data_IF_500146817791
#
_entry.id   IF_500146817791
#
_cell.length_a   1.000
_cell.length_b   1.000
_cell.length_c   1.000
_cell.angle_alpha   90.00
_cell.angle_beta   90.00
_cell.angle_gamma   90.00
#
_symmetry.space_group_name_H-M   'P 1'
#
loop_
_entity.id
_entity.type
_entity.pdbx_description
1 polymer ?
#
# COMPACT_ATOMS: atom_id res chain seq x y z
N UNK A 1 33.49 -14.47 43.88
CA UNK A 1 34.15 -14.28 42.58
C UNK A 1 33.56 -12.63 42.16
N UNK A 2 33.86 -11.95 41.78
CA UNK A 2 33.21 -10.67 41.16
C UNK A 2 33.65 -11.14 39.70
N UNK A 3 32.65 -11.77 38.84
CA UNK A 3 31.88 -11.97 37.40
C UNK A 3 32.09 -10.60 36.95
N UNK A 4 33.34 -10.16 35.81
CA UNK A 4 33.37 -8.61 35.32
C UNK A 4 31.84 -8.60 34.49
N UNK A 5 31.50 -7.99 35.14
CA UNK A 5 30.40 -7.26 34.39
C UNK A 5 30.39 -7.10 32.58
N UNK A 6 29.63 -8.09 31.97
CA UNK A 6 29.90 -7.80 30.25
C UNK A 6 29.88 -6.76 30.17
N UNK A 7 30.93 -6.26 29.48
CA UNK A 7 31.12 -4.94 28.56
C UNK A 7 29.97 -4.65 27.08
N UNK A 8 28.82 -3.79 27.94
CA UNK A 8 27.97 -3.16 27.09
C UNK A 8 28.77 -2.25 25.56
N UNK A 9 29.18 -3.28 24.23
CA UNK A 9 29.71 -2.68 23.55
C UNK A 9 29.22 -1.73 22.77
N UNK A 10 27.85 -1.10 22.82
CA UNK A 10 27.25 -0.30 22.49
C UNK A 10 27.53 1.03 23.28
N UNK A 11 27.94 1.12 24.33
CA UNK A 11 28.26 2.26 25.37
C UNK A 11 29.73 3.10 24.57
N UNK A 12 30.41 2.72 23.91
CA UNK A 12 31.57 2.75 22.79
C UNK A 12 30.82 3.39 21.43
N UNK A 13 29.77 3.38 21.10
CA UNK A 13 29.00 3.91 19.93
C UNK A 13 28.93 5.13 19.88
N UNK A 14 29.36 6.22 19.31
CA UNK A 14 28.66 7.41 19.59
C UNK A 14 27.13 7.78 19.05
N UNK A 15 26.15 8.69 19.79
CA UNK A 15 24.71 8.43 19.95
C UNK A 15 24.31 8.36 18.00
N UNK A 16 25.24 9.40 17.14
CA UNK A 16 24.68 9.15 15.70
C UNK A 16 24.93 8.21 15.16
N UNK A 17 25.81 7.04 15.80
CA UNK A 17 26.09 5.90 15.09
C UNK A 17 24.59 4.77 15.33
N UNK A 18 24.31 4.95 16.45
CA UNK A 18 22.95 4.41 17.21
C UNK A 18 21.87 4.99 16.54
N UNK A 19 21.72 6.47 15.98
CA UNK A 19 20.58 7.00 14.88
C UNK A 19 20.52 6.15 13.89
N UNK A 20 21.73 5.92 12.85
CA UNK A 20 21.54 5.89 11.95
C UNK A 20 21.53 4.04 11.74
N UNK A 21 21.82 3.56 13.08
CA UNK A 21 21.51 1.58 12.51
C UNK A 21 19.88 2.10 13.43
N UNK A 22 19.30 2.99 14.09
CA UNK A 22 17.99 2.79 14.10
C UNK A 22 16.94 3.28 12.96
N UNK A 23 17.81 4.43 12.51
CA UNK A 23 17.08 4.15 11.10
C UNK A 23 17.00 3.74 10.34
N UNK A 24 18.02 2.46 9.89
CA UNK A 24 18.30 1.36 9.17
C UNK A 24 17.13 0.41 9.72
N UNK A 25 17.12 0.18 10.94
CA UNK A 25 15.62 -0.54 11.38
C UNK A 25 14.04 -0.05 10.90
N UNK A 26 14.43 1.14 11.43
CA UNK A 26 13.06 1.94 10.54
C UNK A 26 11.67 1.19 11.12
N UNK A 27 11.23 -0.07 11.24
CA UNK A 27 10.10 -0.98 11.67
C UNK A 27 9.61 -0.59 12.83
N UNK A 28 8.20 0.45 13.08
CA UNK A 28 8.32 0.67 14.42
C UNK A 28 8.22 -0.45 15.93
N UNK A 29 8.04 -1.98 15.65
CA UNK A 29 7.46 -2.90 16.27
C UNK A 29 9.17 -3.09 16.97
N UNK A 30 10.09 -3.67 15.67
CA UNK A 30 11.55 -3.50 16.28
C UNK A 30 12.25 -2.54 17.16
N UNK A 31 12.04 -1.06 16.32
CA UNK A 31 11.95 0.09 17.27
C UNK A 31 12.13 0.30 18.72
N UNK A 32 10.60 0.02 18.79
CA UNK A 32 10.09 -0.41 20.29
C UNK A 32 10.44 -1.77 20.83
N UNK A 33 11.03 -2.59 20.60
CA UNK A 33 11.83 -3.49 21.64
C UNK A 33 13.35 -2.90 21.35
N UNK A 34 13.94 -1.82 20.90
CA UNK A 34 15.11 -1.48 20.50
C UNK A 34 15.14 -0.17 22.11
N UNK A 35 14.04 0.17 22.41
CA UNK A 35 13.43 1.03 23.15
C UNK A 35 13.46 0.67 24.55
N UNK A 36 13.47 -0.86 24.90
CA UNK A 36 13.51 -1.58 26.13
C UNK A 36 14.58 -1.87 26.41
N UNK A 37 15.83 -2.01 25.51
CA UNK A 37 16.90 -2.07 25.73
C UNK A 37 17.84 -1.63 26.98
N UNK A 38 17.95 -0.31 26.65
CA UNK A 38 18.84 0.82 27.73
C UNK A 38 17.97 1.88 28.04
N UNK A 39 18.11 3.06 28.82
CA UNK A 39 17.66 4.63 28.87
C UNK A 39 18.42 5.12 27.19
N UNK A 40 19.57 5.07 27.18
CA UNK A 40 20.02 5.43 26.03
C UNK A 40 19.40 5.46 24.81
N UNK A 41 19.35 4.15 24.46
CA UNK A 41 18.38 3.70 23.58
C UNK A 41 17.01 4.17 23.54
N UNK A 42 16.43 4.01 24.61
CA UNK A 42 14.91 4.42 24.90
C UNK A 42 14.39 6.05 24.30
N UNK A 43 15.40 6.86 24.55
CA UNK A 43 15.98 8.34 24.40
C UNK A 43 16.31 8.20 22.97
N UNK A 44 16.94 7.51 22.25
CA UNK A 44 17.60 8.34 20.55
C UNK A 44 16.29 7.17 19.76
N UNK A 45 15.67 6.32 20.22
CA UNK A 45 14.66 5.62 19.12
C UNK A 45 13.51 7.15 18.57
N UNK A 46 12.98 7.52 19.75
CA UNK A 46 12.05 8.75 19.13
C UNK A 46 12.41 9.77 18.09
N UNK A 47 13.82 10.08 18.53
CA UNK A 47 14.83 10.74 17.20
C UNK A 47 15.04 9.82 15.58
N UNK A 48 14.52 9.04 15.08
CA UNK A 48 14.06 8.51 13.97
C UNK A 48 13.80 9.28 13.41
N UNK A 49 13.71 8.91 12.05
CA UNK A 49 13.47 10.55 10.83
C UNK A 49 13.35 9.05 9.74
N UNK A 50 13.32 8.19 9.97
CA UNK A 50 12.41 7.11 8.96
C UNK A 50 11.55 6.31 9.52
N UNK A 51 10.59 6.06 9.18
CA UNK A 51 9.43 4.96 9.94
C UNK A 51 9.04 3.89 8.95
N UNK A 52 8.83 3.10 9.26
CA UNK A 52 8.24 1.45 8.70
C UNK A 52 6.79 1.33 9.49
N UNK A 53 5.61 1.48 9.24
CA UNK A 53 4.66 1.26 10.18
C UNK A 53 3.77 -0.04 9.66
N UNK A 54 4.21 -1.98 9.68
CA UNK A 54 2.85 -2.67 9.07
C UNK A 54 2.48 -3.03 9.97
N UNK A 55 0.95 -3.05 8.76
CA UNK A 55 -0.73 -3.27 9.68
C UNK A 55 -0.78 -4.51 9.54
N UNK A 56 -1.03 -5.28 10.69
CA UNK A 56 -1.10 -6.91 10.18
C UNK A 56 -2.25 -7.47 10.63
N UNK A 57 -3.55 -6.74 11.15
CA UNK A 57 -5.00 -6.91 10.98
C UNK A 57 -6.02 -5.70 10.56
N UNK A 58 -6.94 -6.35 9.82
CA UNK A 58 -8.11 -5.43 9.72
C UNK A 58 -8.86 -6.26 10.83
N UNK A 59 -9.27 -6.20 11.39
CA UNK A 59 -10.43 -6.44 12.47
C UNK A 59 -11.75 -6.00 11.59
N UNK A 60 -12.31 -7.11 11.26
CA UNK A 60 -13.43 -7.38 11.10
C UNK A 60 -14.68 -7.31 12.01
N UNK A 61 -15.57 -6.68 11.68
CA UNK A 61 -16.74 -5.91 12.88
C UNK A 61 -18.03 -6.65 11.90
N UNK A 62 -17.85 -8.32 12.31
CA UNK A 62 -18.90 -9.03 12.31
C UNK A 62 -19.87 -9.40 14.26
N UNK A 63 -20.15 -8.62 14.10
CA UNK A 63 -21.36 -8.39 15.12
C UNK A 63 -22.66 -7.35 15.03
N UNK A 64 -23.68 -8.79 14.09
CA UNK A 64 -24.85 -8.88 15.34
C UNK A 64 -25.32 -10.20 15.08
N UNK A 65 -25.10 -10.90 16.07
CA UNK A 65 -26.18 -12.23 16.32
C UNK A 65 -27.58 -11.73 16.48
N UNK A 66 -27.90 -12.57 16.05
CA UNK A 66 -29.11 -12.90 16.39
C UNK A 66 -30.27 -14.09 15.46
N UNK A 67 -30.91 -15.32 16.52
CA UNK A 67 -31.23 -16.35 16.01
C UNK A 67 -32.48 -15.84 15.39
N UNK A 68 -33.27 -17.19 14.60
CA UNK A 68 -33.50 -17.64 13.65
C UNK A 68 -34.34 -16.86 12.73
N UNK A 69 -34.78 -17.48 11.41
CA UNK A 69 -35.99 -18.98 11.13
C UNK A 69 -35.34 -18.95 9.74
N UNK A 70 -35.75 -20.35 9.23
CA UNK A 70 -36.02 -20.66 7.99
C UNK A 70 -35.98 -20.29 6.62
N UNK A 71 -35.26 -21.31 5.06
CA UNK A 71 -35.54 -21.64 4.08
C UNK A 71 -35.54 -19.88 3.31
N UNK A 72 -35.02 -19.58 2.06
CA UNK A 72 -34.75 -20.98 0.94
C UNK A 72 -33.50 -20.63 -0.06
N UNK A 73 -32.80 -21.47 -0.68
CA UNK A 73 -32.11 -21.36 -1.86
C UNK A 73 -33.00 -20.54 -2.90
N UNK A 74 -31.68 -19.79 -3.57
CA UNK A 74 -31.94 -19.80 -5.11
C UNK A 74 -30.70 -19.15 -5.19
N UNK A 75 -30.21 -19.11 -6.49
CA UNK A 75 -28.92 -18.55 -7.51
C UNK A 75 -28.72 -17.15 -7.96
N UNK A 76 -27.83 -16.49 -8.42
CA UNK A 76 -27.58 -15.65 -9.31
C UNK A 76 -27.64 -14.24 -8.64
N UNK A 77 -26.41 -13.91 -8.30
CA UNK A 77 -25.72 -12.85 -9.03
C UNK A 77 -24.41 -12.38 -7.96
N UNK A 78 -22.98 -12.84 -8.15
CA UNK A 78 -21.92 -12.33 -7.56
C UNK A 78 -21.96 -11.15 -8.11
N UNK A 79 -22.03 -10.29 -7.18
CA UNK A 79 -21.21 -8.62 -7.42
C UNK A 79 -19.95 -8.96 -6.93
N UNK A 80 -18.65 -8.50 -7.59
CA UNK A 80 -17.51 -8.41 -7.04
C UNK A 80 -17.05 -7.42 -6.44
N UNK A 81 -17.85 -5.94 -6.28
CA UNK A 81 -17.47 -4.79 -5.78
C UNK A 81 -17.92 -4.62 -4.22
N UNK A 82 -18.50 -5.72 -3.41
CA UNK A 82 -18.45 -5.51 -1.68
C UNK A 82 -17.32 -5.70 -1.18
N UNK A 83 -16.81 -6.29 -1.72
CA UNK A 83 -15.25 -6.56 -0.35
C UNK A 83 -14.04 -5.89 -0.81
N UNK A 84 -14.40 -4.93 -1.85
CA UNK A 84 -13.39 -3.60 -1.70
C UNK A 84 -14.28 -2.71 -0.69
N UNK A 85 -14.82 -2.71 -0.06
CA UNK A 85 -15.18 -1.41 0.77
C UNK A 85 -15.15 -2.24 2.49
N UNK A 86 -15.11 -4.09 2.55
CA UNK A 86 -14.75 -4.35 3.84
C UNK A 86 -13.50 -4.52 4.18
N UNK A 87 -12.38 -4.24 3.05
CA UNK A 87 -11.35 -4.36 3.75
C UNK A 87 -10.80 -3.10 4.07
N UNK A 88 -11.25 -1.41 3.51
CA UNK A 88 -10.73 -0.18 3.56
C UNK A 88 -11.27 -0.14 4.59
N UNK A 89 -12.84 -0.56 5.10
CA UNK A 89 -13.35 0.43 6.13
C UNK A 89 -13.87 -0.08 6.91
N UNK A 90 -12.99 -1.66 7.66
CA UNK A 90 -13.38 -2.76 9.15
C UNK A 90 -12.15 -1.76 10.10
N UNK A 91 -10.98 -1.12 9.80
CA UNK A 91 -10.28 -0.62 10.68
C UNK A 91 -9.90 0.18 11.92
N UNK A 92 -10.21 1.60 11.27
CA UNK A 92 -10.17 2.74 11.92
C UNK A 92 -10.81 3.94 12.03
N UNK A 93 -12.47 3.90 12.52
CA UNK A 93 -13.04 4.63 13.46
C UNK A 93 -13.99 4.06 14.26
N UNK A 94 -14.24 4.04 15.52
CA UNK A 94 -15.12 4.45 16.57
C UNK A 94 -14.87 5.60 17.34
N UNK A 95 -14.82 6.88 17.57
CA UNK A 95 -14.39 8.40 18.22
C UNK A 95 -13.88 7.67 19.61
N UNK A 96 -12.78 9.03 19.95
CA UNK A 96 -12.25 8.98 20.68
C UNK A 96 -13.02 9.29 22.57
N UNK A 97 -13.38 8.29 23.01
CA UNK A 97 -13.65 8.38 24.22
C UNK A 97 -12.74 7.64 25.16
N UNK A 98 -12.08 7.99 26.07
CA UNK A 98 -11.37 7.16 27.00
C UNK A 98 -10.03 6.38 26.41
N UNK A 99 -8.97 6.88 26.97
CA UNK A 99 -8.16 6.20 28.30
C UNK A 99 -6.92 7.12 27.90
N UNK A 100 -6.75 8.64 28.62
CA UNK A 100 -5.63 8.72 29.40
C UNK A 100 -5.43 7.80 30.82
N UNK A 101 -4.85 7.05 30.89
CA UNK A 101 -4.20 6.39 31.79
C UNK A 101 -3.08 5.46 31.47
N UNK A 102 -1.94 5.68 32.05
CA UNK A 102 -0.83 4.38 31.83
C UNK A 102 -0.24 5.09 30.33
N UNK A 103 0.80 6.15 30.85
CA UNK A 103 2.37 6.24 30.64
C UNK A 103 2.86 7.73 31.09
N UNK A 104 2.81 8.13 31.68
CA UNK A 104 3.63 9.60 32.46
C UNK A 104 3.73 8.94 33.82
N UNK A 105 5.61 8.53 33.53
CA UNK A 105 6.27 8.75 34.71
C UNK A 105 7.38 9.85 34.78
N UNK A 106 6.45 10.24 35.93
CA UNK A 106 7.05 11.77 36.43
C UNK A 106 7.25 11.19 38.19
N UNK A 107 7.84 11.40 38.32
CA UNK A 107 8.52 10.65 40.19
C UNK A 107 7.82 11.61 41.27
N UNK A 108 7.24 11.34 42.07
CA UNK A 108 7.12 11.62 42.98
C UNK A 108 5.64 11.19 44.23
N UNK A 109 6.19 10.56 45.55
CA UNK A 109 5.78 10.24 46.04
C UNK A 109 4.18 9.62 46.55
N UNK A 110 4.49 8.58 47.35
CA UNK A 110 3.90 8.30 48.45
C UNK A 110 2.14 7.84 48.92
N UNK A 111 2.06 6.80 49.58
CA UNK A 111 1.01 6.57 50.64
C UNK A 111 -0.44 6.76 50.15
N UNK A 112 -1.53 5.85 50.12
CA UNK A 112 -1.55 4.51 51.22
C UNK A 112 -3.03 3.63 50.98
N UNK A 113 -3.37 2.22 51.36
CA UNK A 113 -3.63 1.37 51.68
C UNK A 113 -4.97 1.49 51.00
N UNK A 114 -5.67 0.11 50.15
CA UNK A 114 -6.81 -0.45 51.20
C UNK A 114 -7.50 -1.37 50.30
N UNK A 115 -7.97 -2.71 50.82
CA UNK A 115 -7.83 -3.84 50.27
C UNK A 115 -9.75 -4.31 49.38
N UNK A 116 -9.23 -5.16 48.50
CA UNK A 116 -10.19 -5.93 48.11
C UNK A 116 -9.92 -7.46 47.44
N UNK A 117 -9.92 -8.07 47.70
CA UNK A 117 -10.44 -9.66 47.44
C UNK A 117 -10.02 -9.65 45.71
N UNK A 118 -9.19 -11.01 46.14
CA UNK A 118 -8.92 -11.96 44.70
C UNK A 118 -9.82 -12.71 44.33
N UNK A 119 -10.36 -12.66 42.84
CA UNK A 119 -11.51 -13.67 42.53
C UNK A 119 -10.55 -13.81 41.14
N UNK A 120 -10.06 -15.17 40.91
CA UNK A 120 -9.41 -15.52 40.07
C UNK A 120 -10.30 -16.19 38.79
N UNK A 121 -10.13 -15.72 37.51
CA UNK A 121 -10.17 -16.40 36.27
C UNK A 121 -8.96 -15.67 35.20
N UNK A 122 -7.49 -16.57 35.51
CA UNK A 122 -6.50 -16.20 34.79
C UNK A 122 -6.99 -17.15 33.26
N UNK A 123 -7.39 -16.16 31.96
CA UNK A 123 -7.26 -16.58 30.82
C UNK A 123 -6.93 -15.28 30.10
N UNK A 124 -5.09 -15.46 30.16
CA UNK A 124 -4.94 -14.61 29.48
C UNK A 124 -5.01 -14.89 27.75
N UNK A 125 -5.95 -13.72 27.86
CA UNK A 125 -6.32 -13.21 26.77
C UNK A 125 -5.33 -11.95 25.79
N UNK A 126 -4.18 -12.72 25.53
CA UNK A 126 -2.94 -11.85 24.62
C UNK A 126 -3.39 -10.69 24.34
N UNK A 127 -4.31 -9.93 24.84
CA UNK A 127 -4.77 -7.99 23.72
C UNK A 127 -3.63 -7.77 23.17
N UNK A 128 -3.02 -8.29 22.21
CA UNK A 128 -2.68 -7.38 20.88
C UNK A 128 -3.39 -6.11 20.85
N UNK A 129 -2.83 -4.80 21.72
CA UNK A 129 -2.94 -3.27 21.67
C UNK A 129 -2.39 -3.34 20.49
N UNK A 130 -3.75 -3.34 19.06
CA UNK A 130 -3.69 -2.78 17.89
C UNK A 130 -3.36 -1.28 18.07
N UNK A 131 -2.68 -0.33 18.19
CA UNK A 131 -2.59 0.55 18.06
C UNK A 131 -2.72 1.08 17.02
N UNK A 132 -3.43 2.08 16.54
CA UNK A 132 -3.89 2.54 14.96
C UNK A 132 -2.57 3.65 14.55
N UNK A 133 -1.85 3.57 13.12
CA UNK A 133 -0.86 3.93 12.91
C UNK A 133 -0.96 5.36 13.10
N UNK A 134 -1.50 6.31 13.39
CA UNK A 134 -1.43 7.77 13.85
C UNK A 134 -1.27 7.72 15.46
N UNK A 135 -1.57 6.97 15.99
CA UNK A 135 -1.39 6.44 17.42
C UNK A 135 0.49 6.49 17.59
N UNK A 136 0.91 5.16 17.14
CA UNK A 136 2.04 4.62 16.77
C UNK A 136 3.28 6.30 16.39
N UNK A 137 2.77 6.70 15.41
CA UNK A 137 3.50 7.82 15.13
C UNK A 137 4.26 9.02 15.91
N UNK A 138 2.95 9.39 16.78
CA UNK A 138 2.81 9.96 18.10
C UNK A 138 3.87 10.10 18.93
N UNK A 139 4.87 8.79 18.47
CA UNK A 139 6.38 8.57 19.51
C UNK A 139 7.31 8.95 18.95
N UNK A 140 7.93 9.42 18.07
CA UNK A 140 8.47 10.04 17.19
C UNK A 140 8.32 11.47 16.79
N UNK A 141 9.56 11.84 16.95
CA UNK A 141 9.34 13.34 17.33
C UNK A 141 9.84 14.08 16.09
N UNK A 142 10.35 13.47 14.70
CA UNK A 142 10.70 14.42 13.74
C UNK A 142 10.93 13.22 12.28
N UNK A 143 9.27 12.62 11.92
CA UNK A 143 9.53 11.95 11.01
C UNK A 143 9.51 12.59 9.81
N UNK A 144 11.11 12.15 8.77
CA UNK A 144 10.88 12.78 7.04
C UNK A 144 10.36 11.41 5.94
N UNK A 145 10.78 10.25 6.20
CA UNK A 145 10.60 9.52 5.67
C UNK A 145 9.40 8.43 6.10
N UNK A 146 8.57 8.21 5.56
CA UNK A 146 7.19 7.34 6.36
C UNK A 146 6.82 6.15 5.50
N UNK A 147 6.83 4.88 5.60
CA UNK A 147 6.59 3.83 4.74
C UNK A 147 5.55 3.21 5.68
N UNK A 148 4.29 3.33 5.17
CA UNK A 148 3.37 2.07 6.09
C UNK A 148 2.89 1.14 4.90
N UNK A 149 2.89 0.18 5.37
CA UNK A 149 2.83 -1.38 4.47
C UNK A 149 1.40 -1.91 5.27
N UNK A 150 0.00 -2.19 4.10
CA UNK A 150 -1.19 -2.76 4.13
C UNK A 150 -0.44 -4.23 4.11
N UNK A 151 -1.47 -5.28 4.97
CA UNK A 151 -1.69 -6.50 4.44
C UNK A 151 -1.79 -7.03 3.04
N UNK A 152 -1.88 -8.04 2.24
CA UNK A 152 -1.72 -8.24 0.91
C UNK A 152 -2.74 -8.09 -0.10
N UNK A 153 -2.13 -7.33 -1.26
CA UNK A 153 -3.36 -6.61 -2.12
C UNK A 153 -5.21 -6.86 -2.05
N UNK A 154 -5.35 -5.68 -1.74
CA UNK A 154 -7.05 -4.84 -1.35
C UNK A 154 -7.99 -6.06 -3.05
N UNK A 155 -7.58 -5.74 -4.04
CA UNK A 155 -7.66 -6.07 -4.91
C UNK A 155 -7.99 -7.81 -5.33
N UNK A 156 -8.94 -8.71 -4.88
CA UNK A 156 -9.41 -10.04 -5.05
C UNK A 156 -9.23 -9.94 -6.42
N UNK A 157 -8.18 -10.25 -7.08
CA UNK A 157 -8.03 -10.95 -8.38
C UNK A 157 -7.58 -12.45 -8.88
N UNK A 158 -7.88 -12.57 -9.56
CA UNK A 158 -8.21 -14.41 -9.75
C UNK A 158 -6.85 -15.45 -10.24
N UNK A 159 -6.55 -15.99 -10.05
CA UNK A 159 -5.29 -16.99 -9.81
C UNK A 159 -4.50 -16.68 -11.50
N UNK A 160 -3.38 -16.30 -11.22
CA UNK A 160 -2.14 -16.14 -12.44
C UNK A 160 -2.94 -14.64 -12.80
N UNK A 161 -3.92 -13.82 -12.55
CA UNK A 161 -3.77 -12.45 -13.01
C UNK A 161 -2.82 -11.74 -12.94
N UNK A 162 -2.04 -10.50 -12.77
CA UNK A 162 -1.13 -9.52 -12.78
C UNK A 162 -2.55 -8.09 -12.75
N UNK A 163 -2.47 -7.58 -11.88
CA UNK A 163 -2.57 -6.25 -11.43
C UNK A 163 -1.55 -5.08 -10.77
N UNK A 164 -0.89 -4.65 -11.12
CA UNK A 164 -0.07 -3.39 -10.01
C UNK A 164 -0.09 -2.18 -10.60
N UNK A 165 -0.18 -1.67 -9.66
CA UNK A 165 -0.54 0.00 -9.59
C UNK A 165 0.00 0.96 -9.15
N UNK A 166 0.60 1.94 -9.57
CA UNK A 166 1.48 3.15 -8.82
C UNK A 166 0.68 4.68 -9.12
N UNK A 167 0.26 5.19 -7.94
CA UNK A 167 0.21 6.66 -7.87
C UNK A 167 0.37 7.59 -7.16
N UNK A 168 0.99 8.74 -7.34
CA UNK A 168 1.34 9.55 -6.85
C UNK A 168 0.26 11.15 -6.67
N UNK A 169 -0.01 11.35 -5.35
CA UNK A 169 -1.01 12.36 -4.82
C UNK A 169 -0.23 13.70 -4.51
N UNK A 170 -0.52 15.10 -4.84
CA UNK A 170 -0.57 16.10 -4.24
C UNK A 170 -1.77 16.27 -3.45
N UNK A 171 -2.63 17.40 -3.82
CA UNK A 171 -3.86 17.55 -3.23
C UNK A 171 -5.46 16.92 -3.94
N UNK A 172 -5.03 16.45 -5.34
CA UNK A 172 -5.37 15.64 -5.74
C UNK A 172 -4.51 14.48 -6.27
N UNK A 173 -5.02 13.51 -7.29
CA UNK A 173 -4.36 12.91 -7.99
C UNK A 173 -3.41 13.60 -9.29
N UNK A 174 -2.24 13.35 -9.33
CA UNK A 174 -1.13 13.43 -9.93
C UNK A 174 -0.41 12.56 -11.23
N UNK A 175 -0.30 11.62 -10.85
CA UNK A 175 -0.62 10.31 -11.74
C UNK A 175 -0.75 9.17 -11.43
N UNK A 176 -1.17 8.24 -12.26
CA UNK A 176 -1.21 6.79 -11.49
C UNK A 176 -1.05 5.73 -12.71
N UNK A 177 -0.23 4.81 -12.97
CA UNK A 177 0.38 4.25 -13.70
C UNK A 177 0.07 2.62 -13.38
N UNK A 178 -1.02 1.88 -14.19
CA UNK A 178 -1.29 0.23 -14.27
C UNK A 178 -0.40 -0.15 -15.05
N UNK A 179 -0.34 -1.57 -14.65
CA UNK A 179 0.25 -2.49 -15.16
C UNK A 179 -0.41 -3.94 -14.95
N UNK A 180 -1.00 -4.38 -16.03
CA UNK A 180 -1.64 -5.95 -15.63
C UNK A 180 -1.45 -7.03 -17.11
N UNK A 181 -2.21 -8.02 -16.49
CA UNK A 181 -2.33 -9.03 -17.37
C UNK A 181 -2.55 -10.35 -17.13
N UNK A 182 -3.48 -10.57 -18.35
CA UNK A 182 -4.75 -11.84 -17.65
C UNK A 182 -4.11 -12.97 -17.77
N UNK A 183 -2.49 -13.41 -17.56
CA UNK A 183 -2.09 -14.48 -17.35
C UNK A 183 -0.33 -14.08 -17.02
N UNK A 184 -0.25 -14.43 -16.56
CA UNK A 184 1.29 -14.93 -16.02
C UNK A 184 2.00 -15.98 -15.85
N UNK A 185 2.95 -16.09 -16.99
CA UNK A 185 3.86 -17.59 -17.00
C UNK A 185 5.05 -17.47 -16.22
N UNK A 186 5.26 -18.06 -15.21
CA UNK A 186 6.87 -18.30 -14.90
C UNK A 186 7.80 -18.66 -15.54
N UNK A 187 9.25 -18.66 -15.90
CA UNK A 187 9.79 -19.60 -16.08
C UNK A 187 10.31 -20.50 -15.49
N UNK A 188 10.10 -21.34 -15.85
CA UNK A 188 10.29 -23.03 -15.53
C UNK A 188 11.68 -23.36 -15.67
N UNK A 189 12.00 -23.03 -13.93
CA UNK A 189 13.18 -23.74 -13.29
C UNK A 189 13.00 -25.31 -13.25
N UNK A 190 14.11 -25.81 -14.21
CA UNK A 190 13.70 -26.99 -14.46
C UNK A 190 14.24 -28.15 -13.52
N UNK A 191 13.29 -28.51 -12.26
CA UNK A 191 13.53 -29.78 -11.62
C UNK A 191 12.24 -30.24 -11.00
N UNK A 192 11.20 -30.96 -12.61
CA UNK A 192 10.31 -32.11 -12.29
C UNK A 192 10.29 -32.09 -14.12
N UNK A 193 10.52 -33.01 -14.55
CA UNK A 193 9.92 -33.50 -15.89
C UNK A 193 8.63 -33.76 -15.96
N UNK A 194 7.80 -33.00 -16.70
CA UNK A 194 6.68 -33.34 -17.47
C UNK A 194 6.46 -32.84 -19.13
N UNK A 195 6.49 -33.56 -19.55
CA UNK A 195 6.04 -33.29 -21.34
C UNK A 195 5.56 -32.03 -21.66
N UNK A 196 6.64 -31.07 -22.15
CA UNK A 196 6.02 -29.85 -23.52
C UNK A 196 5.08 -30.42 -24.55
N UNK A 197 4.01 -29.71 -24.06
CA UNK A 197 3.18 -29.66 -25.17
C UNK A 197 3.46 -28.51 -26.20
N UNK A 198 4.14 -28.61 -27.41
CA UNK A 198 4.02 -27.25 -28.20
C UNK A 198 2.56 -27.26 -28.70
N UNK A 199 2.51 -25.56 -28.18
CA UNK A 199 1.37 -25.09 -29.09
C UNK A 199 1.96 -24.02 -29.82
N UNK A 200 1.57 -24.34 -31.38
CA UNK A 200 1.91 -23.54 -32.08
C UNK A 200 2.42 -22.18 -32.41
N UNK A 201 3.51 -22.43 -32.59
CA UNK A 201 3.75 -20.72 -32.96
C UNK A 201 3.26 -20.11 -34.23
N UNK A 202 2.23 -19.72 -33.61
CA UNK A 202 1.49 -18.18 -34.83
C UNK A 202 2.10 -17.29 -34.49
N UNK A 203 3.62 -17.01 -35.17
CA UNK A 203 4.30 -15.49 -34.92
C UNK A 203 3.77 -14.57 -35.85
N UNK A 204 2.20 -14.37 -35.08
CA UNK A 204 1.96 -13.29 -35.85
C UNK A 204 2.56 -12.15 -35.33
N UNK A 205 3.14 -11.31 -36.43
CA UNK A 205 3.68 -9.80 -36.64
C UNK A 205 2.84 -9.33 -35.38
N UNK A 206 2.98 -8.72 -34.60
CA UNK A 206 2.18 -8.36 -33.60
C UNK A 206 2.15 -6.86 -33.54
N UNK A 207 1.63 -6.39 -35.04
CA UNK A 207 1.71 -4.39 -35.40
C UNK A 207 1.70 -3.84 -34.21
N UNK A 208 1.45 -4.56 -32.72
CA UNK A 208 1.21 -3.43 -31.57
C UNK A 208 -0.21 -2.83 -31.85
N UNK A 209 -1.32 -3.52 -32.57
CA UNK A 209 -2.62 -3.67 -32.71
C UNK A 209 -3.38 -4.58 -31.78
N UNK A 210 -4.48 -3.42 -31.00
CA UNK A 210 -5.17 -4.24 -30.05
C UNK A 210 -5.98 -5.38 -30.97
N UNK A 211 -6.30 -6.73 -30.98
CA UNK A 211 -6.62 -7.89 -31.27
C UNK A 211 -8.51 -7.54 -31.14
N UNK A 212 -9.29 -8.21 -32.22
CA UNK A 212 -10.54 -8.22 -32.08
C UNK A 212 -11.47 -8.58 -31.25
N UNK A 213 -10.50 -9.71 -30.48
CA UNK A 213 -10.99 -10.93 -29.60
C UNK A 213 -10.71 -9.96 -28.27
N UNK A 214 -10.07 -9.22 -28.01
CA UNK A 214 -9.71 -8.02 -26.75
C UNK A 214 -11.08 -7.54 -26.63
N UNK A 215 -12.16 -6.92 -27.31
CA UNK A 215 -13.13 -6.02 -27.97
C UNK A 215 -14.30 -7.44 -27.42
N UNK A 216 -14.54 -8.55 -27.99
CA UNK A 216 -15.70 -9.59 -28.18
C UNK A 216 -15.86 -10.22 -26.98
N UNK A 217 -14.45 -10.69 -26.08
CA UNK A 217 -14.29 -11.90 -25.27
C UNK A 217 -14.21 -10.75 -23.61
N UNK A 218 -14.78 -10.05 -23.34
CA UNK A 218 -14.20 -9.07 -21.66
C UNK A 218 -13.15 -8.76 -21.60
N UNK A 219 -12.52 -8.84 -22.12
CA UNK A 219 -11.15 -8.24 -22.12
C UNK A 219 -11.07 -6.74 -21.69
N UNK A 220 -11.42 -5.98 -22.86
CA UNK A 220 -11.79 -4.51 -22.80
C UNK A 220 -12.51 -4.10 -20.89
N UNK A 221 -13.63 -5.01 -20.84
CA UNK A 221 -14.19 -4.78 -19.87
C UNK A 221 -13.76 -5.09 -18.59
N UNK A 222 -12.82 -5.87 -18.25
CA UNK A 222 -11.61 -6.29 -17.36
C UNK A 222 -10.98 -4.93 -17.26
N UNK A 223 -10.12 -4.38 -18.53
CA UNK A 223 -8.89 -3.46 -18.34
C UNK A 223 -9.71 -1.95 -17.95
N UNK A 224 -11.30 -1.75 -17.82
CA UNK A 224 -11.91 -0.89 -17.33
C UNK A 224 -12.23 -1.35 -15.87
N UNK A 225 -12.33 -2.47 -15.54
CA UNK A 225 -12.52 -2.83 -13.92
C UNK A 225 -11.14 -2.50 -13.02
N UNK A 226 -9.66 -2.78 -13.46
CA UNK A 226 -9.19 -2.93 -13.27
C UNK A 226 -8.88 -0.85 -12.84
N UNK A 227 -9.03 -0.47 -14.07
CA UNK A 227 -8.55 0.74 -13.82
C UNK A 227 -9.24 1.61 -13.02
N UNK A 228 -10.67 1.17 -12.78
CA UNK A 228 -11.66 1.76 -11.74
C UNK A 228 -11.22 1.53 -10.46
N UNK A 229 -11.10 0.26 -10.57
CA UNK A 229 -10.79 -0.39 -8.88
C UNK A 229 -9.54 0.28 -8.49
N UNK A 230 -7.96 0.33 -9.37
CA UNK A 230 -7.21 0.72 -8.95
C UNK A 230 -6.99 2.41 -8.46
N UNK A 231 -8.04 3.02 -9.01
CA UNK A 231 -8.51 4.38 -8.74
C UNK A 231 -8.86 4.58 -7.61
N UNK A 232 -10.03 3.84 -7.12
CA UNK A 232 -10.93 3.80 -6.33
C UNK A 232 -9.68 3.66 -4.61
N UNK A 233 -9.26 2.58 -5.03
CA UNK A 233 -8.16 2.05 -4.15
C UNK A 233 -6.86 3.15 -3.77
N UNK A 234 -6.63 3.58 -4.58
CA UNK A 234 -6.16 5.05 -4.57
C UNK A 234 -6.26 6.49 -4.13
N UNK A 235 -7.41 6.67 -4.26
CA UNK A 235 -8.31 8.03 -3.42
C UNK A 235 -8.29 7.15 -2.38
N UNK A 236 -8.51 5.79 -2.06
CA UNK A 236 -9.22 5.52 -0.09
C UNK A 236 -7.94 5.89 0.43
N UNK A 237 -6.96 4.70 -0.01
CA UNK A 237 -5.27 5.65 0.91
C UNK A 237 -5.04 6.91 0.78
N UNK A 238 -5.37 7.61 -0.23
CA UNK A 238 -4.59 8.90 -0.51
C UNK A 238 -6.26 9.67 0.76
N UNK A 239 -7.11 9.70 1.46
CA UNK A 239 -8.21 10.15 2.11
C UNK A 239 -7.76 9.85 3.47
N UNK A 240 -7.13 8.32 3.54
CA UNK A 240 -7.00 8.16 5.05
C UNK A 240 -5.36 8.33 5.35
N UNK A 241 -4.30 8.81 4.67
CA UNK A 241 -3.37 9.71 4.88
C UNK A 241 -3.60 11.10 5.34
N UNK A 242 -4.39 11.52 5.11
CA UNK A 242 -4.91 12.92 5.75
C UNK A 242 -4.49 13.48 6.85
N UNK A 243 -5.14 12.65 8.06
CA UNK A 243 -4.59 13.25 9.74
C UNK A 243 -3.29 13.18 10.12
N UNK A 244 -2.42 11.72 9.52
CA UNK A 244 -1.14 11.31 9.44
C UNK A 244 -0.04 12.69 8.90
N UNK A 245 -0.57 13.47 7.36
CA UNK A 245 0.26 14.09 6.82
C UNK A 245 -0.10 15.70 8.07
N UNK A 246 -1.27 15.83 8.18
CA UNK A 246 -1.52 16.48 8.98
C UNK A 246 -1.18 17.03 10.10
N UNK A 247 -0.71 16.24 11.08
CA UNK A 247 -0.02 15.82 12.22
C UNK A 247 1.83 15.81 12.45
N UNK A 248 2.23 15.56 11.38
CA UNK A 248 3.30 14.89 10.98
C UNK A 248 4.13 16.06 9.69
N UNK A 249 4.43 17.78 10.49
CA UNK A 249 4.70 18.40 9.23
C UNK A 249 6.28 18.30 8.84
N UNK A 250 6.54 17.73 9.49
CA UNK A 250 8.62 17.31 8.87
C UNK A 250 8.72 16.29 8.10
N UNK A 251 7.42 15.39 7.26
CA UNK A 251 7.24 14.46 6.33
C UNK A 251 7.85 15.08 5.11
N UNK A 252 9.08 14.77 4.40
CA UNK A 252 9.65 14.95 2.92
C UNK A 252 8.97 13.85 1.89
N UNK A 253 9.28 12.42 2.42
CA UNK A 253 8.56 11.44 1.57
C UNK A 253 7.66 10.39 2.44
N UNK A 254 6.25 9.94 1.81
CA UNK A 254 5.10 9.15 2.35
C UNK A 254 5.28 8.06 0.79
N UNK A 255 5.05 6.99 1.49
CA UNK A 255 4.75 5.42 0.79
C UNK A 255 3.68 5.19 1.48
N UNK A 256 2.58 4.45 0.71
CA UNK A 256 1.83 3.82 1.34
C UNK A 256 1.71 2.32 0.66
N UNK A 257 1.82 1.30 0.87
CA UNK A 257 2.05 -0.15 -0.21
C UNK A 257 1.52 -1.04 0.33
N UNK A 258 0.84 -2.45 -0.23
CA UNK A 258 0.66 -3.75 0.31
C UNK A 258 1.62 -4.79 0.59
N UNK A 259 1.59 -5.42 0.99
CA UNK A 259 3.38 -6.44 1.19
C UNK A 259 3.59 -7.44 -0.01
N UNK A 260 2.59 -7.34 -0.92
CA UNK A 260 2.47 -8.17 -2.06
C UNK A 260 3.35 -7.26 -3.38
N UNK A 261 3.30 -5.50 -2.82
CA UNK A 261 3.03 -4.37 -3.95
C UNK A 261 2.32 -4.52 -4.47
N UNK A 262 1.14 -5.14 -4.99
CA UNK A 262 0.09 -4.75 -5.92
C UNK A 262 -0.15 -3.54 -6.24
N UNK A 263 -0.74 -2.31 -4.92
CA UNK A 263 -0.69 -1.12 -4.50
C UNK A 263 0.03 -0.48 -4.47
N UNK A 264 0.96 0.89 -4.81
CA UNK A 264 1.64 1.60 -4.28
C UNK A 264 1.49 3.39 -3.79
N UNK A 265 1.04 3.65 -3.30
CA UNK A 265 1.24 5.57 -3.51
C UNK A 265 2.34 6.17 -2.52
N UNK A 266 2.38 6.73 -3.42
CA UNK A 266 3.55 7.80 -3.24
C UNK A 266 3.00 9.29 -2.47
N UNK A 267 4.04 10.12 -2.10
CA UNK A 267 4.01 11.65 -2.08
C UNK A 267 5.19 11.96 -1.35
N UNK A 268 5.93 12.83 -2.57
CA UNK A 268 6.89 13.90 -2.33
C UNK A 268 7.07 14.92 -1.39
N UNK A 269 7.86 15.30 -1.14
CA UNK A 269 8.30 17.22 -0.18
C UNK A 269 6.64 17.78 -0.50
N UNK A 270 7.28 18.22 -2.19
CA UNK A 270 5.96 19.30 -2.36
C UNK A 270 4.85 18.75 -2.99
N UNK A 271 4.79 17.51 -2.84
CA UNK A 271 3.54 16.77 -2.86
C UNK A 271 2.48 17.28 -1.42
N UNK A 272 3.13 16.49 -0.23
CA UNK A 272 2.81 17.02 1.11
C UNK A 272 3.05 18.62 0.82
N UNK A 273 3.28 19.17 0.95
CA UNK A 273 2.93 20.93 0.80
C UNK A 273 2.39 21.19 0.37
N UNK A 274 2.45 21.07 -0.71
CA UNK A 274 0.62 21.24 -1.54
C UNK A 274 -0.40 20.96 -0.79
N UNK A 275 -0.62 19.62 -0.58
CA UNK A 275 -1.26 18.98 0.25
C UNK A 275 -1.93 19.67 1.60
N UNK A 276 -0.99 20.23 2.59
CA UNK A 276 -1.25 20.67 3.75
C UNK A 276 -1.78 22.39 3.32
N UNK A 277 -1.49 22.54 2.24
CA UNK A 277 -2.22 24.17 2.16
C UNK A 277 -3.09 23.90 1.20
N UNK A 278 -3.80 23.63 0.62
CA UNK A 278 -4.99 23.04 -0.51
C UNK A 278 -5.22 21.37 0.45
N UNK A 279 -6.11 21.59 1.52
CA UNK A 279 -6.36 20.59 2.09
C UNK A 279 -7.41 19.92 0.87
N UNK A 280 -7.71 18.23 1.25
CA UNK A 280 -8.41 17.54 0.04
C UNK A 280 -9.64 18.38 -0.38
N UNK A 281 -10.23 18.21 -1.22
CA UNK A 281 -11.52 18.53 -1.72
C UNK A 281 -12.16 16.89 -1.64
N UNK A 282 -12.38 16.48 -0.20
CA UNK A 282 -13.23 15.29 -0.19
C UNK A 282 -14.60 15.38 -0.41
N UNK A 283 -15.13 14.24 -1.64
CA UNK A 283 -16.49 13.91 -1.86
C UNK A 283 -17.40 13.94 -0.64
N UNK A 284 -18.56 14.83 -0.35
CA UNK A 284 -19.64 15.08 1.15
C UNK A 284 -19.70 13.54 0.83
N UNK A 285 -20.09 12.63 -0.11
CA UNK A 285 -20.85 11.28 -0.31
C UNK A 285 -20.09 9.96 0.28
N UNK A 286 -18.62 9.72 -0.32
CA UNK A 286 -18.02 9.08 -0.09
C UNK A 286 -16.27 9.35 0.59
N UNK A 287 -15.99 8.74 1.13
CA UNK A 287 -14.89 8.49 2.21
C UNK A 287 -13.42 8.07 1.37
N UNK A 288 -13.26 9.32 0.46
CA UNK A 288 -12.45 8.85 -0.51
C UNK A 288 -12.17 10.84 -0.94
N UNK A 289 -10.79 10.72 -2.08
CA UNK A 289 -10.64 12.23 -2.64
C UNK A 289 -11.01 11.82 -4.00
N UNK A 290 -11.59 13.03 -4.44
CA UNK A 290 -12.41 13.49 -5.86
C UNK A 290 -11.22 12.95 -6.80
N UNK A 291 -11.63 11.88 -7.84
CA UNK A 291 -10.35 12.08 -8.91
C UNK A 291 -10.79 13.03 -10.04
N UNK A 292 -9.83 13.91 -10.33
CA UNK A 292 -10.39 15.10 -11.74
C UNK A 292 -10.72 14.08 -12.79
N UNK A 293 -10.64 15.42 -13.66
CA UNK A 293 -10.91 14.13 -15.30
C UNK A 293 -9.48 14.04 -15.46
N UNK A 294 -9.50 12.91 -16.16
CA UNK A 294 -8.05 12.32 -16.57
C UNK A 294 -7.97 11.93 -18.11
N UNK A 295 -7.03 12.54 -18.30
CA UNK A 295 -6.41 11.91 -19.96
C UNK A 295 -5.28 10.36 -19.29
N UNK A 296 -6.09 9.36 -20.24
CA UNK A 296 -5.16 8.38 -20.44
C UNK A 296 -4.61 7.81 -21.79
N UNK A 297 -3.72 7.18 -20.96
CA UNK A 297 -3.06 6.39 -22.73
C UNK A 297 -2.63 5.04 -22.15
N UNK A 298 -2.86 4.14 -23.08
CA UNK A 298 -3.02 2.51 -23.08
C UNK A 298 -2.18 1.92 -24.27
N UNK A 299 -1.01 1.18 -23.92
CA UNK A 299 -0.46 0.40 -24.42
C UNK A 299 -0.91 -1.44 -24.49
N UNK A 300 -0.69 -2.28 -25.02
CA UNK A 300 -1.08 -3.36 -25.16
C UNK A 300 -0.21 -4.15 -26.10
N UNK A 301 0.16 -5.55 -25.61
CA UNK A 301 0.80 -6.50 -26.29
C UNK A 301 -0.32 -7.50 -25.76
N UNK A 302 0.03 -8.39 -26.81
CA UNK A 302 -1.10 -9.75 -26.73
C UNK A 302 -0.32 -10.74 -26.01
N UNK A 303 1.08 -10.86 -26.19
CA UNK A 303 2.03 -11.84 -25.78
C UNK A 303 3.35 -10.76 -25.57
N UNK A 304 4.00 -10.40 -24.08
CA UNK A 304 4.79 -10.21 -23.87
C UNK A 304 5.83 -10.84 -23.34
N UNK A 305 6.90 -11.27 -23.37
CA UNK A 305 8.40 -11.97 -23.33
C UNK A 305 9.05 -10.95 -22.68
N UNK A 306 9.49 -11.46 -21.22
CA UNK A 306 10.77 -10.67 -20.56
C UNK A 306 12.02 -11.41 -21.01
N UNK A 307 13.33 -10.50 -20.31
CA UNK A 307 14.45 -10.97 -20.59
C UNK A 307 14.89 -11.86 -19.38
N UNK A 308 13.80 -12.05 -18.50
CA UNK A 308 14.02 -13.26 -17.52
C UNK A 308 13.11 -14.51 -17.54
N UNK A 309 12.25 -14.61 -18.81
CA UNK A 309 11.56 -15.60 -19.37
C UNK A 309 10.06 -15.48 -18.85
N UNK A 310 9.87 -14.70 -17.82
CA UNK A 310 8.44 -14.88 -17.67
C UNK A 310 7.78 -14.17 -19.12
N UNK A 311 6.58 -14.46 -19.02
CA UNK A 311 5.67 -14.09 -19.97
C UNK A 311 4.07 -13.71 -19.74
N UNK A 312 4.05 -12.40 -20.25
CA UNK A 312 2.90 -11.88 -19.57
C UNK A 312 1.80 -12.25 -21.21
N UNK A 313 0.93 -12.98 -20.68
CA UNK A 313 -0.70 -12.65 -21.69
C UNK A 313 -1.74 -11.34 -21.62
N UNK A 314 -1.86 -10.56 -22.66
CA UNK A 314 -2.66 -10.04 -22.89
C UNK A 314 -1.81 -8.82 -22.16
N UNK A 315 -0.87 -8.43 -22.01
CA UNK A 315 -0.12 -7.13 -20.79
C UNK A 315 -0.65 -5.65 -21.63
N UNK A 316 -0.79 -5.11 -20.54
CA UNK A 316 -1.88 -3.46 -20.19
C UNK A 316 -1.24 -2.60 -19.62
N UNK A 317 -0.62 -1.33 -19.98
CA UNK A 317 -0.15 -0.70 -18.93
C UNK A 317 -0.90 0.28 -19.62
N UNK A 318 -1.84 1.23 -18.26
CA UNK A 318 -2.31 2.65 -18.84
C UNK A 318 -1.45 3.58 -17.77
N UNK A 319 -1.43 4.49 -18.64
CA UNK A 319 -0.65 5.89 -18.10
C UNK A 319 -1.64 6.52 -17.91
N UNK A 320 -2.28 7.83 -16.11
CA UNK A 320 -3.09 8.35 -16.13
C UNK A 320 -2.38 9.52 -15.66
N UNK A 321 -3.26 10.68 -16.12
CA UNK A 321 -2.98 11.98 -15.57
C UNK A 321 -3.94 13.08 -15.51
N UNK A 322 -3.77 13.67 -14.78
CA UNK A 322 -5.17 15.05 -14.57
C UNK A 322 -5.15 15.73 -16.06
N UNK A 323 -6.09 15.94 -16.67
CA UNK A 323 -6.68 16.86 -17.99
C UNK A 323 -6.04 17.92 -18.13
N UNK A 324 -6.43 18.99 -16.63
CA UNK A 324 -5.64 20.21 -16.73
C UNK A 324 -4.14 19.67 -16.92
N UNK A 325 -3.20 18.94 -16.57
CA UNK A 325 -2.24 19.09 -16.22
C UNK A 325 -1.34 19.42 -18.09
N UNK A 326 -0.28 20.75 -17.83
CA UNK A 326 0.03 20.59 -19.06
C UNK A 326 0.87 19.52 -19.95
N UNK A 327 0.62 19.12 -21.21
CA UNK A 327 1.19 18.01 -21.78
C UNK A 327 2.61 17.57 -21.60
N UNK A 328 3.02 17.40 -20.36
CA UNK A 328 4.75 17.03 -20.89
C UNK A 328 4.23 16.01 -21.78
N UNK A 329 4.60 15.82 -23.01
CA UNK A 329 4.93 14.67 -23.78
C UNK A 329 5.71 13.50 -22.73
N UNK A 330 5.11 12.45 -23.63
CA UNK A 330 5.64 11.10 -22.59
C UNK A 330 6.42 10.20 -23.68
N UNK A 331 6.53 10.84 -24.35
CA UNK A 331 7.21 10.05 -25.56
C UNK A 331 8.84 10.97 -26.04
N UNK A 332 8.81 12.23 -25.45
CA UNK A 332 10.71 12.46 -25.12
C UNK A 332 11.14 11.77 -23.70
N UNK A 333 12.25 12.05 -23.59
CA UNK A 333 13.41 12.29 -22.53
C UNK A 333 12.60 11.73 -21.29
N UNK A 334 11.68 12.06 -20.95
CA UNK A 334 10.40 11.71 -19.83
C UNK A 334 9.80 10.37 -20.06
N UNK A 335 10.24 9.21 -20.70
CA UNK A 335 9.79 7.97 -20.95
C UNK A 335 10.06 7.24 -19.39
N UNK A 336 11.18 7.77 -19.42
CA UNK A 336 12.17 7.31 -17.90
C UNK A 336 11.30 7.04 -16.74
N UNK A 337 9.80 7.97 -15.77
CA UNK A 337 8.89 7.53 -15.21
C UNK A 337 8.03 6.54 -14.98
N UNK A 338 8.10 6.10 -16.50
CA UNK A 338 6.62 5.04 -16.63
C UNK A 338 7.60 3.55 -16.19
N UNK A 339 8.75 3.56 -16.57
CA UNK A 339 10.02 2.17 -16.47
C UNK A 339 10.50 2.23 -15.15
N UNK A 340 9.95 3.37 -13.97
CA UNK A 340 10.95 3.42 -12.76
C UNK A 340 9.56 2.98 -12.20
N UNK A 341 8.16 3.06 -12.21
CA UNK A 341 6.93 3.02 -11.42
C UNK A 341 7.07 1.66 -10.83
N UNK A 342 7.54 0.61 -11.51
CA UNK A 342 7.37 -0.95 -10.42
C UNK A 342 8.92 -1.06 -11.16
N UNK A 343 9.45 -2.23 -9.39
CA UNK A 343 10.31 -2.79 -9.45
C UNK A 343 10.28 -3.62 -10.69
N UNK A 344 11.67 -4.88 -11.53
CA UNK A 344 12.11 -5.38 -12.15
C UNK A 344 11.34 -6.85 -11.47
N UNK A 345 10.69 -7.86 -12.42
CA UNK A 345 10.70 -7.61 -13.68
C UNK A 345 9.83 -6.61 -14.77
N UNK A 346 8.69 -6.11 -14.12
CA UNK A 346 7.88 -5.47 -14.12
C UNK A 346 8.05 -4.04 -14.83
N UNK A 347 9.22 -3.14 -14.26
CA UNK A 347 10.08 -1.99 -14.86
C UNK A 347 10.05 -2.28 -15.87
N UNK A 348 11.11 -3.64 -16.89
CA UNK A 348 11.27 -3.78 -17.68
C UNK A 348 9.98 -4.10 -18.72
N UNK A 349 9.06 -4.67 -18.30
CA UNK A 349 7.67 -4.56 -18.84
C UNK A 349 7.44 -3.84 -19.32
N UNK A 350 7.06 -2.64 -18.07
CA UNK A 350 6.34 -1.40 -18.49
C UNK A 350 7.47 -0.84 -19.56
N UNK A 351 8.84 -1.07 -19.83
CA UNK A 351 9.68 0.28 -20.82
C UNK A 351 9.09 -0.48 -22.15
N UNK A 352 9.22 -2.12 -22.24
CA UNK A 352 8.67 -3.00 -23.35
C UNK A 352 7.24 -2.32 -24.31
N UNK A 353 6.01 -2.25 -22.71
CA UNK A 353 4.98 -1.56 -23.75
C UNK A 353 4.94 -0.42 -24.04
N UNK A 354 5.43 0.49 -23.41
CA UNK A 354 5.65 1.83 -24.17
C UNK A 354 6.11 2.48 -25.58
N UNK A 355 7.16 1.16 -26.13
CA UNK A 355 7.89 1.76 -27.66
C UNK A 355 6.71 0.82 -28.28
N UNK A 356 5.54 0.31 -28.23
CA UNK A 356 4.21 -0.24 -28.70
C UNK A 356 3.06 1.68 -28.96
N UNK A 357 2.51 0.77 -29.72
CA UNK A 357 1.25 1.71 -30.40
C UNK A 357 0.58 2.35 -29.27
N UNK A 358 0.16 3.27 -29.05
CA UNK A 358 -0.65 4.17 -27.91
C UNK A 358 -2.19 4.38 -28.25
N UNK A 359 -2.92 4.04 -27.11
CA UNK A 359 -4.48 4.83 -27.33
C UNK A 359 -5.11 5.85 -26.26
N UNK A 360 -5.19 6.71 -26.56
CA UNK A 360 -6.01 7.40 -25.43
C UNK A 360 -7.41 7.38 -25.69
N UNK A 361 -7.18 7.82 -24.29
CA UNK A 361 -9.02 7.83 -23.83
C UNK A 361 -8.90 9.27 -22.61
N UNK A 362 -10.15 9.62 -22.55
CA UNK A 362 -10.27 10.56 -21.93
C UNK A 362 -11.65 10.01 -20.23
N UNK A 363 -11.65 10.45 -19.44
CA UNK A 363 -12.44 10.43 -18.60
C UNK A 363 -12.76 11.12 -17.47
N UNK A 364 -14.40 11.66 -17.30
CA UNK A 364 -14.32 13.03 -16.51
C UNK A 364 -14.23 12.41 -14.90
N UNK A 365 -14.45 13.43 -14.12
CA UNK A 365 -14.17 13.23 -12.68
C UNK A 365 -15.17 12.71 -12.03
N UNK A 366 -14.85 12.27 -11.14
CA UNK A 366 -15.62 10.89 -10.34
C UNK A 366 -15.61 10.87 -8.62
#
# INVERSE_FOLDING_TARGET
MIYPEPIDHFDRLPDSILLFIFNKIGDVKALGRCSVVSRRFNSLVPEVDNVLVRVDCVISDDESSSPSSSGYSSDKSRHPISSLFRLVFSGLLKPFQSITQFISISPRRAASSSAAVVDGDDFEKNSVTHHSPTQVLKNFNEIKLLRIELPSGELGIDEGVLLKWRADFGSTLDNCIILGASSVIQPVTSTSGCSLQNIDGNGENDNGSIPDSFYTNGGLKLRVVWTISSLIAASARHYLLQPIIAEHKTLDSLVLTDADEQGVLCMNKDQLEELRVKPLSASSASKRTLVPALNMRLWYAAHLELPDGTVLKGATLVAIRPSEQPKKEVVGADGNWVGAAFKEPYGTAARMLVKRRTYCLEMNSF
#
